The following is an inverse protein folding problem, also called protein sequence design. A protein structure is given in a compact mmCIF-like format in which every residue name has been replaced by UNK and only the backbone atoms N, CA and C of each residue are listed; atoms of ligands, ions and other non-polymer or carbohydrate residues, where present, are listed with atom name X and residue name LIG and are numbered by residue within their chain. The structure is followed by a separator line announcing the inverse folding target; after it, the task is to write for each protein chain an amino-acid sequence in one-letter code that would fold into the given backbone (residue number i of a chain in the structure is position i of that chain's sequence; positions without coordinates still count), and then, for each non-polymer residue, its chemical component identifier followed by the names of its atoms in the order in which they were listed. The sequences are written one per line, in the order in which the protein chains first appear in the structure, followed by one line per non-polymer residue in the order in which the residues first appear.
data_IF_085061212318
#
_entry.id   IF_085061212318
#
_cell.length_a   1.000
_cell.length_b   1.000
_cell.length_c   1.000
_cell.angle_alpha   90.00
_cell.angle_beta   90.00
_cell.angle_gamma   90.00
#
_symmetry.space_group_name_H-M   'P 1'
#
loop_
_entity.id
_entity.type
_entity.pdbx_description
1 polymer ?
#
# COMPACT_ATOMS: atom_id res chain seq x y z
N UNK A 1 16.23 3.34 5.65
CA UNK A 1 17.09 4.92 5.70
C UNK A 1 16.50 6.10 5.59
N UNK A 2 15.41 5.82 4.31
CA UNK A 2 14.69 7.13 3.96
C UNK A 2 13.52 7.75 4.91
N UNK A 3 12.65 7.50 5.75
CA UNK A 3 12.32 7.97 6.96
C UNK A 3 13.14 7.98 7.86
N UNK A 4 14.31 7.50 8.40
CA UNK A 4 15.49 8.02 9.19
C UNK A 4 15.96 9.70 8.57
N UNK A 5 15.94 9.81 7.34
CA UNK A 5 16.67 11.00 6.47
C UNK A 5 15.65 12.12 6.68
N UNK A 6 14.41 11.64 6.85
CA UNK A 6 12.86 12.20 6.77
C UNK A 6 12.70 13.03 8.35
N UNK A 7 13.11 11.87 9.40
CA UNK A 7 12.80 12.20 10.84
C UNK A 7 14.31 13.39 11.46
N UNK A 8 15.47 13.20 10.67
CA UNK A 8 16.33 13.92 10.92
C UNK A 8 15.99 15.44 10.18
N UNK A 9 15.83 15.65 9.55
CA UNK A 9 14.94 16.90 8.53
C UNK A 9 13.91 17.19 9.41
N UNK A 10 12.97 16.80 10.15
CA UNK A 10 12.02 17.24 10.72
C UNK A 10 12.92 17.53 12.27
N UNK A 11 13.44 16.73 12.73
CA UNK A 11 14.19 17.39 14.30
C UNK A 11 15.14 18.67 14.02
N UNK A 12 15.89 18.57 12.91
CA UNK A 12 16.73 19.41 12.78
C UNK A 12 16.24 21.26 13.53
N UNK A 13 14.40 20.87 12.48
CA UNK A 13 13.97 22.49 13.40
C UNK A 13 13.66 23.06 11.43
N UNK A 14 14.28 22.66 10.63
CA UNK A 14 14.63 23.23 9.45
C UNK A 14 12.99 23.84 8.71
N UNK A 15 11.92 22.96 8.87
CA UNK A 15 10.73 23.48 9.15
C UNK A 15 9.87 24.51 9.90
N UNK A 16 10.71 24.37 11.07
CA UNK A 16 9.95 24.98 12.31
C UNK A 16 9.54 23.79 12.80
N UNK A 17 8.67 24.64 13.96
CA UNK A 17 7.53 23.26 15.14
C UNK A 17 6.43 22.89 13.40
N UNK A 18 6.19 21.49 14.15
CA UNK A 18 5.15 20.92 12.61
C UNK A 18 4.00 21.25 12.99
N UNK A 19 2.63 21.79 11.97
CA UNK A 19 1.21 22.17 12.49
C UNK A 19 0.54 20.84 12.21
N UNK A 20 0.91 19.96 10.96
CA UNK A 20 -0.28 18.77 10.13
C UNK A 20 0.92 18.71 9.25
N UNK A 21 -0.03 17.02 9.28
CA UNK A 21 0.64 16.67 7.86
C UNK A 21 -0.43 15.96 7.02
N UNK A 22 0.09 15.15 6.18
CA UNK A 22 -0.79 13.93 5.05
C UNK A 22 -0.33 13.14 4.52
N UNK A 23 -0.47 12.31 4.98
CA UNK A 23 0.32 10.86 4.81
C UNK A 23 -0.74 9.84 4.14
N UNK A 24 -0.15 8.85 2.91
CA UNK A 24 -0.50 7.86 2.06
C UNK A 24 0.08 6.68 2.29
N UNK A 25 -0.96 5.54 2.08
CA UNK A 25 -0.05 3.87 1.74
C UNK A 25 -1.08 3.76 0.63
N UNK A 26 -0.33 4.05 -1.05
CA UNK A 26 -0.70 3.36 -2.12
C UNK A 26 -0.24 1.84 -1.98
N UNK A 27 -1.30 0.82 -1.76
CA UNK A 27 -0.77 -0.70 -1.92
C UNK A 27 -0.86 -1.09 -2.85
N UNK A 28 -1.11 -0.64 -3.89
CA UNK A 28 -1.22 -1.34 -5.00
C UNK A 28 -2.21 -2.48 -5.53
N UNK A 29 -2.84 -2.34 -6.15
CA UNK A 29 -4.10 -3.14 -6.89
C UNK A 29 -3.81 -4.89 -7.30
N UNK A 30 -2.71 -4.80 -7.65
CA UNK A 30 -2.17 -6.27 -8.26
C UNK A 30 -2.02 -7.10 -6.22
N UNK A 31 -1.04 -6.06 -5.53
CA UNK A 31 -0.73 -6.65 -3.75
C UNK A 31 -1.91 -6.82 -3.55
N UNK A 32 -3.22 -5.69 -3.30
CA UNK A 32 -4.65 -5.73 -3.30
C UNK A 32 -4.78 -7.03 -3.29
N UNK A 33 -5.35 -6.95 -4.45
CA UNK A 33 -6.21 -8.39 -5.38
C UNK A 33 -5.37 -9.84 -4.78
N UNK A 34 -4.22 -9.48 -4.97
CA UNK A 34 -3.49 -10.88 -4.21
C UNK A 34 -3.59 -11.69 -2.99
N UNK A 35 -3.53 -10.32 -1.74
CA UNK A 35 -3.49 -10.18 -0.06
C UNK A 35 -4.41 -10.06 0.16
N UNK A 36 -5.78 -8.98 -0.26
CA UNK A 36 -6.65 -8.43 0.62
C UNK A 36 -8.09 -9.07 -0.12
N UNK A 37 -7.97 -9.65 -1.21
CA UNK A 37 -8.95 -10.35 -2.22
C UNK A 37 -9.00 -11.58 -2.06
N UNK A 38 -8.08 -12.24 -2.64
CA UNK A 38 -8.08 -13.61 -2.82
C UNK A 38 -7.31 -14.37 -2.03
N UNK A 39 -6.43 -13.64 -1.04
CA UNK A 39 -5.56 -14.16 0.01
C UNK A 39 -6.15 -14.30 1.47
N UNK A 40 -5.00 -14.64 2.25
CA UNK A 40 -5.61 -14.74 3.65
C UNK A 40 -5.81 -13.74 4.27
N UNK A 41 -5.11 -12.83 4.04
CA UNK A 41 -5.61 -11.04 4.59
C UNK A 41 -7.54 -10.90 4.37
N UNK A 42 -8.33 -11.47 3.67
CA UNK A 42 -9.34 -11.03 2.88
C UNK A 42 -10.73 -10.64 3.28
N UNK A 43 -10.40 -11.36 4.39
CA UNK A 43 -11.74 -11.07 5.26
C UNK A 43 -11.32 -10.92 6.59
N UNK A 44 -11.85 -9.69 7.59
CA UNK A 44 -11.57 -9.38 8.71
C UNK A 44 -11.69 -10.72 10.38
N UNK A 45 -13.20 -11.85 9.86
CA UNK A 45 -13.29 -12.25 10.46
C UNK A 45 -11.89 -13.81 10.67
N UNK A 46 -11.70 -14.07 9.63
CA UNK A 46 -10.59 -14.73 9.72
C UNK A 46 -8.82 -14.21 9.80
N UNK A 47 -8.79 -13.05 9.73
CA UNK A 47 -7.65 -12.41 9.75
C UNK A 47 -7.72 -10.92 10.67
N UNK A 48 -7.12 -9.70 10.22
CA UNK A 48 -7.20 -8.20 11.14
C UNK A 48 -7.98 -7.43 10.32
N UNK A 49 -8.31 -6.36 10.69
CA UNK A 49 -8.68 -5.23 10.16
C UNK A 49 -7.84 -4.73 9.25
N UNK A 50 -7.72 -4.24 7.76
CA UNK A 50 -7.11 -3.90 6.48
C UNK A 50 -6.19 -2.90 7.53
N UNK A 51 -6.44 -1.72 8.45
CA UNK A 51 -5.61 -0.68 9.24
C UNK A 51 -4.39 -1.68 10.15
N UNK A 52 -5.00 -2.72 10.59
CA UNK A 52 -4.24 -3.44 11.44
C UNK A 52 -2.71 -4.29 10.29
N UNK A 53 -3.46 -5.06 9.57
CA UNK A 53 -2.87 -6.37 8.67
C UNK A 53 -2.16 -5.52 8.04
N UNK A 54 -2.15 -4.17 7.39
CA UNK A 54 -1.34 -3.35 6.19
C UNK A 54 -0.46 -2.13 7.10
N UNK A 55 -1.85 -1.49 7.84
CA UNK A 55 -1.22 0.11 7.75
C UNK A 55 -0.36 0.12 8.93
N UNK A 56 -0.29 -0.73 9.57
CA UNK A 56 0.05 -0.98 11.42
C UNK A 56 1.46 -0.29 11.41
N UNK A 57 2.42 -0.57 10.67
CA UNK A 57 3.70 -0.30 10.30
C UNK A 57 3.56 1.37 9.68
N UNK A 58 2.62 2.16 8.77
CA UNK A 58 2.32 3.36 8.22
C UNK A 58 2.25 4.19 9.71
N UNK A 59 1.81 3.89 10.29
CA UNK A 59 0.60 4.31 11.85
C UNK A 59 2.07 4.39 12.89
N UNK A 60 2.78 3.27 12.82
CA UNK A 60 4.28 3.61 13.87
C UNK A 60 5.01 4.38 13.19
N UNK A 61 5.08 4.67 12.21
CA UNK A 61 6.09 5.48 10.98
C UNK A 61 5.67 6.94 11.18
N UNK A 62 4.81 6.97 11.36
CA UNK A 62 4.05 8.06 11.49
C UNK A 62 4.03 8.93 13.07
N UNK A 63 3.90 8.18 14.02
CA UNK A 63 3.51 8.21 15.17
C UNK A 63 5.25 8.59 15.87
N UNK A 64 6.14 8.00 14.97
CA UNK A 64 7.18 8.15 15.39
C UNK A 64 8.12 9.50 14.98
N UNK A 65 7.41 9.61 12.96
CA UNK A 65 7.95 10.76 12.41
C UNK A 65 7.33 11.74 13.43
N UNK A 66 6.24 12.12 14.36
CA UNK A 66 5.66 13.13 14.47
C UNK A 66 6.04 13.37 16.56
N UNK A 67 7.16 12.62 16.98
CA UNK A 67 7.45 12.85 17.79
C UNK A 67 6.95 12.39 19.00
N UNK A 68 6.31 11.04 18.90
CA UNK A 68 5.56 10.44 19.81
C UNK A 68 4.68 10.94 20.43
N UNK A 69 4.09 12.12 20.25
CA UNK A 69 3.10 13.02 20.37
C UNK A 69 1.13 12.18 21.01
N UNK A 70 0.66 12.16 21.58
CA UNK A 70 0.16 11.61 22.51
C UNK A 70 -1.49 11.35 21.35
N UNK A 71 -1.41 10.39 20.53
CA UNK A 71 -3.44 10.69 19.87
C UNK A 71 -4.62 11.40 20.67
N UNK A 72 -4.93 11.98 20.66
CA UNK A 72 -6.09 12.20 21.80
C UNK A 72 -7.45 12.07 20.97
N UNK A 73 -7.50 11.98 19.16
CA UNK A 73 -8.71 10.97 18.83
C UNK A 73 -8.23 11.23 17.45
N UNK A 74 -9.45 10.18 17.28
CA UNK A 74 -8.78 9.66 15.83
C UNK A 74 -10.49 9.49 15.18
N UNK A 75 -10.35 9.87 13.71
CA UNK A 75 -12.24 8.98 12.87
C UNK A 75 -11.36 8.81 11.68
N UNK A 76 -12.09 7.46 11.00
CA UNK A 76 -12.10 7.11 9.87
C UNK A 76 -13.31 6.52 9.61
N UNK A 77 -13.24 6.35 7.94
CA UNK A 77 -14.20 6.22 6.86
C UNK A 77 -13.26 5.27 6.03
N UNK A 78 -13.57 4.14 5.80
CA UNK A 78 -13.17 3.09 4.75
C UNK A 78 -14.19 2.23 4.43
N UNK A 79 -14.78 1.58 3.17
CA UNK A 79 -15.49 1.24 2.11
C UNK A 79 -14.89 0.20 1.34
N UNK A 80 -15.34 -1.28 0.91
CA UNK A 80 -15.06 -2.01 0.06
C UNK A 80 -15.85 -1.33 -1.40
N UNK A 81 -15.70 -0.61 -2.01
CA UNK A 81 -16.40 -0.10 -3.50
C UNK A 81 -16.58 -0.72 -4.29
N UNK A 82 -15.29 -1.32 -4.98
CA UNK A 82 -14.39 -2.19 -6.41
C UNK A 82 -14.56 -3.58 -6.62
N UNK A 83 -13.45 -4.27 -5.18
CA UNK A 83 -13.62 -5.11 -5.22
C UNK A 83 -14.66 -6.21 -4.85
N UNK A 84 -15.84 -5.95 -5.25
CA UNK A 84 -17.21 -6.79 -4.91
C UNK A 84 -17.83 -7.12 -6.17
N UNK A 85 -18.93 -8.17 -5.87
CA UNK A 85 -19.52 -8.59 -6.49
C UNK A 85 -20.64 -7.63 -7.54
N UNK A 86 -20.88 -6.62 -6.87
CA UNK A 86 -21.54 -5.23 -7.46
C UNK A 86 -20.44 -4.57 -8.68
N UNK A 87 -19.41 -4.49 -8.46
CA UNK A 87 -19.13 -4.36 -9.95
C UNK A 87 -18.83 -5.29 -11.02
N UNK A 88 -19.14 -6.06 -11.14
CA UNK A 88 -19.26 -7.19 -12.08
C UNK A 88 -20.41 -6.49 -13.14
N UNK A 89 -20.27 -6.08 -14.10
CA UNK A 89 -20.95 -5.95 -15.50
C UNK A 89 -21.92 -7.14 -16.14
N UNK A 90 -21.39 -7.95 -15.91
CA UNK A 90 -21.73 -9.45 -16.44
C UNK A 90 -21.51 -10.41 -15.85
N UNK A 91 -22.55 -11.75 -15.50
CA UNK A 91 -21.83 -12.91 -15.00
C UNK A 91 -20.93 -13.53 -15.95
N UNK A 92 -20.18 -13.65 -15.35
CA UNK A 92 -18.17 -14.48 -15.57
C UNK A 92 -18.33 -15.83 -14.51
N UNK A 93 -17.27 -16.73 -14.88
CA UNK A 93 -16.91 -18.07 -14.30
C UNK A 93 -16.16 -16.93 -13.11
N UNK A 94 -16.51 -18.08 -11.74
CA UNK A 94 -16.09 -17.81 -10.73
C UNK A 94 -14.38 -17.86 -10.17
N UNK A 95 -13.93 -19.04 -11.35
CA UNK A 95 -11.96 -18.70 -11.56
C UNK A 95 -11.71 -18.45 -13.08
N UNK A 96 -10.61 -17.81 -12.76
CA UNK A 96 -10.06 -16.97 -13.65
C UNK A 96 -9.73 -18.15 -15.01
N UNK A 97 -9.34 -18.81 -14.20
CA UNK A 97 -8.76 -20.24 -15.37
C UNK A 97 -9.80 -20.70 -16.26
N UNK A 98 -11.54 -20.21 -15.69
CA UNK A 98 -12.45 -20.64 -16.96
C UNK A 98 -12.69 -19.14 -17.65
N UNK A 99 -11.95 -18.93 -17.65
CA UNK A 99 -12.42 -17.52 -18.21
C UNK A 99 -11.98 -17.34 -20.07
N UNK A 100 -12.75 -17.25 -20.84
CA UNK A 100 -12.26 -17.38 -21.97
C UNK A 100 -11.59 -16.17 -23.17
N UNK A 101 -11.75 -14.87 -21.92
CA UNK A 101 -10.84 -13.55 -22.47
C UNK A 101 -9.99 -13.31 -22.56
N UNK A 102 -8.48 -13.01 -23.51
CA UNK A 102 -7.20 -12.81 -23.30
C UNK A 102 -6.78 -12.93 -22.28
N UNK A 103 -5.31 -13.56 -21.95
CA UNK A 103 -4.84 -13.39 -20.68
C UNK A 103 -4.12 -12.10 -20.75
N UNK A 104 -4.60 -10.99 -19.56
CA UNK A 104 -3.83 -10.30 -19.20
C UNK A 104 -5.42 -9.09 -20.04
N UNK A 105 -6.19 -9.36 -20.48
CA UNK A 105 -6.85 -8.19 -20.98
C UNK A 105 -7.58 -7.44 -19.69
N UNK A 106 -8.28 -8.48 -18.66
CA UNK A 106 -8.49 -8.20 -17.65
C UNK A 106 -7.07 -7.70 -16.58
N UNK A 107 -7.01 -6.50 -15.56
CA UNK A 107 -5.95 -6.15 -15.11
C UNK A 107 -5.52 -7.24 -13.85
N UNK A 108 -6.45 -7.88 -13.32
CA UNK A 108 -6.47 -8.74 -12.16
C UNK A 108 -6.67 -9.73 -12.81
N UNK A 109 -6.41 -10.24 -14.05
CA UNK A 109 -6.64 -11.82 -14.48
C UNK A 109 -5.44 -12.48 -13.21
N UNK A 110 -5.91 -14.09 -12.81
CA UNK A 110 -4.88 -14.70 -11.86
C UNK A 110 -4.04 -15.49 -12.85
N UNK A 111 -4.38 -15.78 -14.32
CA UNK A 111 -3.67 -16.87 -15.24
C UNK A 111 -2.39 -15.69 -15.35
N UNK A 112 -2.33 -14.19 -14.88
CA UNK A 112 -1.08 -13.75 -15.11
C UNK A 112 0.08 -14.12 -13.76
N UNK A 113 -0.35 -14.83 -13.04
CA UNK A 113 0.48 -15.61 -12.21
C UNK A 113 1.92 -16.60 -13.06
N UNK A 114 1.15 -16.88 -14.33
CA UNK A 114 1.47 -17.83 -15.03
C UNK A 114 2.34 -17.33 -15.79
N UNK A 115 2.21 -16.02 -16.34
CA UNK A 115 2.78 -15.36 -17.13
C UNK A 115 3.77 -14.31 -17.67
N UNK A 116 3.48 -13.56 -16.14
CA UNK A 116 4.21 -12.90 -15.86
C UNK A 116 4.73 -12.81 -14.50
N UNK A 117 6.09 -12.30 -14.82
CA UNK A 117 6.96 -12.27 -13.81
C UNK A 117 6.82 -11.56 -12.35
N UNK A 118 6.72 -10.19 -12.81
CA UNK A 118 6.09 -9.60 -11.43
C UNK A 118 5.31 -9.91 -10.80
N UNK A 119 3.81 -10.50 -10.81
CA UNK A 119 2.80 -11.17 -10.61
C UNK A 119 3.49 -13.20 -10.35
N UNK A 120 4.34 -13.78 -10.79
CA UNK A 120 4.38 -14.19 -10.17
C UNK A 120 5.46 -14.48 -8.97
N UNK A 121 6.23 -13.62 -8.83
CA UNK A 121 6.78 -13.37 -7.89
C UNK A 121 6.10 -12.96 -6.31
N UNK A 122 4.82 -12.65 -6.81
CA UNK A 122 3.75 -12.27 -5.70
C UNK A 122 3.06 -13.99 -5.13
N UNK A 123 2.86 -14.97 -6.80
CA UNK A 123 2.84 -16.44 -5.90
C UNK A 123 3.44 -17.01 -4.97
N UNK A 124 5.22 -16.56 -5.21
CA UNK A 124 6.31 -17.24 -4.24
C UNK A 124 6.03 -17.41 -3.22
N UNK A 125 5.17 -16.07 -2.80
CA UNK A 125 4.88 -15.90 -1.25
C UNK A 125 3.94 -17.00 -0.68
N UNK A 126 2.94 -17.85 -1.72
CA UNK A 126 1.80 -18.42 -1.08
C UNK A 126 2.12 -19.95 -1.73
N UNK A 127 3.06 -20.29 -2.82
CA UNK A 127 3.19 -21.17 -3.71
C UNK A 127 4.98 -21.38 -3.61
N UNK A 128 4.93 -22.87 -2.59
CA UNK A 128 6.44 -22.62 -2.39
C UNK A 128 7.09 -23.11 -3.92
N UNK A 129 6.49 -23.82 -4.83
CA UNK A 129 7.25 -24.33 -6.12
C UNK A 129 6.92 -23.03 -7.12
N UNK A 130 6.44 -22.05 -7.00
CA UNK A 130 6.05 -20.78 -7.66
C UNK A 130 7.51 -20.76 -8.85
N UNK A 131 8.71 -20.84 -8.50
CA UNK A 131 9.63 -20.15 -9.15
C UNK A 131 10.01 -21.10 -9.43
N UNK A 132 9.90 -21.82 -9.69
CA UNK A 132 10.67 -23.94 -10.45
C UNK A 132 9.19 -24.34 -11.32
N UNK A 133 8.02 -23.62 -10.85
CA UNK A 133 6.95 -24.35 -11.72
C UNK A 133 6.67 -23.77 -13.42
N UNK A 134 6.65 -24.65 -14.24
CA UNK A 134 5.82 -24.37 -15.44
C UNK A 134 4.53 -23.42 -15.49
N UNK A 135 4.32 -23.00 -16.50
CA UNK A 135 2.89 -21.56 -16.59
C UNK A 135 1.48 -23.04 -16.05
N UNK A 136 1.42 -24.12 -16.76
CA UNK A 136 0.80 -25.47 -16.57
C UNK A 136 0.45 -25.70 -14.97
N UNK A 137 1.73 -26.12 -14.63
CA UNK A 137 1.41 -26.47 -13.41
C UNK A 137 0.87 -24.70 -12.26
N UNK A 138 1.67 -23.75 -12.65
CA UNK A 138 1.06 -22.67 -11.91
C UNK A 138 -0.82 -22.74 -12.56
N UNK A 139 -1.54 -22.98 -13.52
CA UNK A 139 -2.54 -23.12 -13.88
C UNK A 139 -3.28 -24.01 -13.25
N UNK A 140 -3.07 -25.43 -13.05
CA UNK A 140 -3.74 -26.19 -12.55
C UNK A 140 -3.57 -25.84 -11.13
N UNK A 141 -2.41 -25.35 -10.36
CA UNK A 141 -2.77 -24.97 -9.37
C UNK A 141 -3.79 -23.80 -9.23
N UNK A 142 -3.77 -22.99 -9.84
CA UNK A 142 -5.00 -21.82 -9.82
C UNK A 142 -6.39 -22.21 -9.78
N UNK A 143 -6.40 -23.69 -10.32
CA UNK A 143 -8.09 -24.30 -10.61
C UNK A 143 -8.64 -24.65 -8.99
N UNK A 144 -7.74 -25.10 -8.32
CA UNK A 144 -8.06 -25.27 -6.71
C UNK A 144 -7.59 -23.94 -5.95
N UNK A 145 -6.84 -23.52 -5.99
CA UNK A 145 -6.47 -22.45 -4.94
C UNK A 145 -7.38 -21.27 -4.59
N UNK A 146 -7.16 -20.48 -3.74
CA UNK A 146 -7.66 -19.32 -3.47
C UNK A 146 -7.62 -18.13 -4.56
N UNK A 147 -6.29 -18.38 -5.12
CA UNK A 147 -5.19 -17.24 -5.62
C UNK A 147 -5.75 -17.38 -7.07
N UNK A 148 -6.78 -18.41 -7.50
CA UNK A 148 -7.60 -18.14 -8.81
C UNK A 148 -8.70 -18.25 -8.98
N UNK A 149 -9.16 -17.56 -7.58
CA UNK A 149 -10.82 -17.06 -8.09
C UNK A 149 -10.73 -15.75 -8.61
N UNK A 150 -11.70 -15.42 -9.36
CA UNK A 150 -12.19 -13.95 -9.50
C UNK A 150 -12.62 -12.73 -8.57
N UNK A 151 -11.86 -11.98 -8.64
CA UNK A 151 -11.38 -10.72 -7.89
C UNK A 151 -12.49 -9.72 -7.27
N UNK A 152 -13.52 -10.27 -8.54
CA UNK A 152 -14.72 -9.39 -8.18
C UNK A 152 -15.85 -10.43 -7.09
N UNK A 153 -15.68 -11.76 -7.04
CA UNK A 153 -16.25 -13.14 -6.44
C UNK A 153 -15.80 -13.48 -5.47
N UNK A 154 -14.64 -12.62 -4.39
CA UNK A 154 -14.72 -13.61 -3.46
C UNK A 154 -15.12 -12.96 -2.41
N UNK A 155 -15.08 -13.42 -1.01
CA UNK A 155 -15.55 -13.05 -0.42
C UNK A 155 -15.12 -12.23 1.22
N UNK A 156 -14.34 -11.52 0.43
CA UNK A 156 -13.59 -10.09 1.45
C UNK A 156 -14.42 -9.26 1.69
N UNK A 157 -13.82 -8.82 2.80
CA UNK A 157 -14.81 -7.47 3.43
C UNK A 157 -13.92 -6.40 3.83
N UNK A 158 -12.69 -6.32 3.32
CA UNK A 158 -11.29 -5.60 3.89
C UNK A 158 -11.77 -4.36 2.80
N UNK A 159 -11.66 -3.11 3.57
CA UNK A 159 -11.69 -1.40 2.70
C UNK A 159 -10.93 -1.47 1.37
N UNK A 160 -11.23 -0.77 0.19
CA UNK A 160 -10.09 -0.67 -0.88
C UNK A 160 -9.87 0.28 -0.88
N UNK A 161 -10.66 0.87 0.34
CA UNK A 161 -9.87 2.79 0.31
C UNK A 161 -10.49 3.32 2.11
N UNK A 162 -9.74 3.99 2.96
CA UNK A 162 -9.41 4.03 3.75
C UNK A 162 -9.13 5.25 4.36
N UNK A 163 -10.00 6.67 4.51
CA UNK A 163 -9.59 7.75 5.52
C UNK A 163 -8.98 8.09 6.83
N UNK A 164 -8.00 8.22 7.61
CA UNK A 164 -7.96 8.51 8.76
C UNK A 164 -7.46 9.65 9.21
N UNK A 165 -8.82 10.57 10.19
CA UNK A 165 -7.99 11.49 10.16
C UNK A 165 -7.59 12.07 12.17
N UNK A 166 -6.99 12.17 12.29
CA UNK A 166 -5.89 12.34 13.81
C UNK A 166 -5.45 14.11 14.31
N UNK A 167 -5.73 13.72 15.69
CA UNK A 167 -5.34 14.84 16.16
C UNK A 167 -4.49 14.97 17.65
N UNK A 168 -3.28 14.79 17.76
CA UNK A 168 -2.62 14.92 18.98
C UNK A 168 -2.49 16.08 19.97
N UNK A 169 -2.14 15.69 20.95
CA UNK A 169 -1.13 16.91 22.06
C UNK A 169 -0.41 18.05 21.22
N UNK A 170 -0.34 18.70 21.93
CA UNK A 170 0.16 20.41 21.33
C UNK A 170 -0.34 21.16 19.98
N UNK A 171 -1.82 20.30 19.83
CA UNK A 171 -2.67 20.97 18.13
C UNK A 171 -2.07 20.73 17.33
N UNK A 172 -1.14 19.37 16.71
CA UNK A 172 -0.99 18.89 15.58
C UNK A 172 -2.25 18.04 15.22
N UNK A 173 -2.47 18.55 14.08
CA UNK A 173 -3.52 17.58 13.21
C UNK A 173 -2.78 16.37 12.41
N UNK A 174 -3.41 15.30 11.38
CA UNK A 174 -2.96 14.98 10.42
C UNK A 174 -3.78 13.70 9.78
N UNK A 175 -3.75 13.72 8.14
CA UNK A 175 -4.69 12.62 7.70
C UNK A 175 -3.68 11.77 7.20
N UNK A 176 -4.65 10.22 7.36
CA UNK A 176 -4.03 9.15 6.28
C UNK A 176 -4.78 8.71 5.40
N UNK A 177 -4.31 8.17 4.36
CA UNK A 177 -5.04 7.69 3.14
C UNK A 177 -4.34 6.54 3.10
N UNK A 178 -5.01 5.83 3.02
CA UNK A 178 -5.08 4.03 2.67
C UNK A 178 -5.71 3.20 0.71
N UNK A 179 -5.32 3.36 0.17
CA UNK A 179 -5.94 3.17 -1.18
C UNK A 179 -5.14 1.84 -1.88
N UNK A 180 -5.71 0.75 -2.39
CA UNK A 180 -6.38 -0.21 -3.40
C UNK A 180 -5.23 0.18 -4.81
N UNK A 181 -5.55 1.67 -5.44
CA UNK A 181 -5.63 2.41 -6.39
C UNK A 181 -4.36 2.97 -6.61
N UNK A 182 -3.52 2.94 -6.18
CA UNK A 182 -2.01 3.86 -6.16
C UNK A 182 -0.89 3.07 -5.48
N UNK A 183 0.28 2.97 -6.05
CA UNK A 183 1.22 2.45 -5.52
C UNK A 183 2.53 3.53 -5.34
N UNK A 184 2.63 3.14 -4.06
CA UNK A 184 3.53 4.00 -3.52
C UNK A 184 3.28 4.30 -1.30
N UNK A 185 4.44 5.31 -1.33
CA UNK A 185 4.33 6.09 -0.31
C UNK A 185 4.10 7.34 -0.23
N UNK A 186 3.26 8.56 0.59
CA UNK A 186 3.64 10.10 0.33
C UNK A 186 3.00 10.47 1.81
N UNK A 187 4.64 11.26 1.81
CA UNK A 187 4.20 12.05 2.79
C UNK A 187 4.33 13.89 3.14
N UNK A 188 3.88 14.93 3.44
CA UNK A 188 3.76 15.73 3.23
C UNK A 188 3.53 16.14 4.85
N UNK A 189 4.91 17.30 5.84
CA UNK A 189 4.75 17.38 6.80
C UNK A 189 4.19 19.31 6.48
N UNK A 190 3.73 20.06 6.93
CA UNK A 190 3.95 20.99 7.22
C UNK A 190 4.37 22.11 8.81
N UNK A 191 5.24 22.54 8.57
CA UNK A 191 5.80 23.01 9.67
C UNK A 191 5.70 25.08 9.45
N UNK A 192 6.30 25.63 10.92
CA UNK A 192 5.46 26.69 10.88
C UNK A 192 7.00 27.78 9.83
N UNK A 193 8.12 26.75 9.37
CA UNK A 193 9.20 27.47 8.72
C UNK A 193 9.33 26.96 7.19
N UNK A 194 8.58 26.24 6.92
CA UNK A 194 8.89 25.13 5.47
C UNK A 194 7.73 23.98 5.38
N UNK A 195 7.37 23.65 4.47
CA UNK A 195 6.81 21.96 4.10
C UNK A 195 7.84 21.24 3.95
N UNK A 196 7.39 19.94 4.40
CA UNK A 196 8.40 18.57 3.06
C UNK A 196 7.33 18.35 2.97
N UNK A 197 7.74 17.86 1.25
CA UNK A 197 7.38 16.59 0.48
C UNK A 197 7.93 15.02 0.44
N UNK A 198 7.53 14.04 0.50
CA UNK A 198 8.73 12.99 0.56
C UNK A 198 7.76 11.75 0.12
N UNK A 199 8.42 11.16 -0.91
CA UNK A 199 7.56 9.85 -1.76
C UNK A 199 8.45 8.78 -1.92
N UNK A 200 8.06 7.75 -2.13
CA UNK A 200 8.73 5.96 -2.27
C UNK A 200 7.50 5.75 -3.49
N UNK A 201 8.06 5.55 -4.44
CA UNK A 201 7.60 4.74 -5.33
C UNK A 201 7.92 3.55 -5.65
N UNK A 202 7.24 1.89 -6.00
CA UNK A 202 7.54 1.08 -5.94
C UNK A 202 8.07 0.63 -6.99
N UNK A 203 7.13 1.01 -8.10
CA UNK A 203 7.63 0.52 -9.53
C UNK A 203 8.76 0.97 -10.48
N UNK A 204 9.29 2.20 -9.72
CA UNK A 204 9.82 2.78 -10.86
C UNK A 204 11.55 2.24 -10.34
N UNK A 205 11.52 1.65 -9.16
CA UNK A 205 13.07 1.35 -8.68
C UNK A 205 13.88 2.81 -8.48
N UNK A 206 12.93 3.77 -8.52
CA UNK A 206 13.10 5.06 -8.05
C UNK A 206 13.96 5.38 -6.53
N UNK A 207 14.66 6.44 -6.67
CA UNK A 207 14.98 6.55 -5.24
C UNK A 207 14.06 7.49 -4.66
N UNK A 208 13.87 7.17 -3.02
CA UNK A 208 12.92 8.26 -2.79
C UNK A 208 13.73 9.67 -2.65
N UNK A 209 12.76 10.51 -2.22
CA UNK A 209 12.53 12.04 -2.58
C UNK A 209 12.03 12.64 -1.36
N UNK A 210 12.79 13.63 -0.87
CA UNK A 210 12.41 14.52 -0.06
C UNK A 210 13.21 16.06 -0.35
N UNK A 211 11.93 16.60 -0.52
CA UNK A 211 11.44 18.06 -1.26
C UNK A 211 11.41 18.68 0.46
N UNK A 212 12.53 19.78 0.29
CA UNK A 212 12.11 20.79 1.72
C UNK A 212 11.93 21.94 1.28
N UNK A 213 10.38 22.79 1.07
CA UNK A 213 10.71 24.02 1.41
C UNK A 213 10.38 25.24 2.24
N UNK A 214 10.89 26.24 1.80
CA UNK A 214 10.87 26.95 3.12
C UNK A 214 9.70 27.92 3.01
N UNK A 215 8.67 28.62 3.79
CA UNK A 215 7.79 29.44 3.10
C UNK A 215 7.81 30.82 2.63
N UNK A 216 9.13 31.40 3.19
CA UNK A 216 9.85 32.64 3.03
C UNK A 216 11.07 32.65 2.54
N UNK A 217 11.62 33.52 1.76
CA UNK A 217 12.87 33.21 1.33
C UNK A 217 13.69 31.85 1.50
N UNK A 218 14.99 31.79 0.87
CA UNK A 218 16.31 30.61 0.43
C UNK A 218 15.21 29.54 -0.50
N UNK A 219 15.96 28.45 -0.33
CA UNK A 219 16.09 27.83 -1.35
C UNK A 219 15.52 26.44 -1.60
N UNK A 220 14.89 25.82 -2.42
CA UNK A 220 13.92 24.65 -1.96
C UNK A 220 15.06 23.49 -2.15
N UNK A 221 15.23 22.44 -1.33
CA UNK A 221 16.50 21.47 -1.73
C UNK A 221 16.04 20.07 -1.57
N UNK A 222 16.31 19.29 -2.57
CA UNK A 222 15.64 18.09 -2.52
C UNK A 222 16.95 17.13 -2.66
N UNK A 223 16.56 16.01 -1.44
CA UNK A 223 17.29 15.03 -1.50
C UNK A 223 16.73 13.41 -1.54
N UNK A 224 17.77 12.98 -2.39
CA UNK A 224 17.33 11.56 -3.03
C UNK A 224 18.31 10.71 -2.20
N UNK A 225 17.47 10.11 -1.84
CA UNK A 225 17.54 8.35 -0.98
C UNK A 225 17.93 7.34 -2.23
N UNK A 226 19.40 7.32 -2.99
CA UNK A 226 19.61 6.13 -3.72
C UNK A 226 19.99 5.10 -3.12
N UNK A 227 19.02 3.73 -3.42
CA UNK A 227 19.42 2.34 -2.98
C UNK A 227 18.03 2.07 -1.98
N UNK A 228 17.10 1.50 -2.11
CA UNK A 228 16.15 0.42 -1.55
C UNK A 228 16.89 -0.47 -2.05
N UNK A 229 17.81 -1.26 -1.11
CA UNK A 229 17.57 -2.90 -1.35
C UNK A 229 16.20 -3.49 -1.26
N UNK A 230 15.53 -3.99 -1.82
CA UNK A 230 14.47 -4.76 -1.50
C UNK A 230 14.86 -6.33 0.16
N UNK A 231 15.85 -6.06 -0.22
CA UNK A 231 16.41 -7.52 1.14
C UNK A 231 15.46 -7.19 2.34
N UNK A 232 15.09 -6.57 2.60
CA UNK A 232 14.29 -6.04 3.79
C UNK A 232 12.86 -6.90 3.80
N UNK A 233 12.17 -7.51 3.03
CA UNK A 233 10.76 -7.86 2.86
C UNK A 233 11.09 -9.49 3.19
N UNK A 234 11.37 -9.93 3.94
CA UNK A 234 11.55 -11.38 4.24
C UNK A 234 11.48 -11.46 5.68
N UNK A 235 10.86 -11.06 6.17
CA UNK A 235 9.98 -11.22 7.66
C UNK A 235 8.77 -10.53 7.68
N UNK A 236 7.67 -11.43 7.38
CA UNK A 236 6.36 -11.78 8.03
C UNK A 236 5.44 -12.30 6.69
#
# INVERSE_FOLDING_TARGET
QFYRTLKKIIDSGEIGEVITFNANEGVGAWHFAHSFVRGHWGNSKTSTPMIVAKCCHDMDILYWLMGRRKCLSVASFGELTFFTKKTLSSPRPERCTEWTTPVGEDPWDARKYATDDECKRWLGMVYDRAQEATAEEICEWLKTSPWGRDYLQCDNDQPDHQVSIMRFEGGLTGTFTMTAFEQGRHIEVYGTKGKIRAGVFYKENGPGEITVTPHFGGKTRVVVIRRWTVSAWRCF
#
